data_IF_512719596661
#
_entry.id   IF_512719596661
#
_cell.length_a   1.000
_cell.length_b   1.000
_cell.length_c   1.000
_cell.angle_alpha   90.00
_cell.angle_beta   90.00
_cell.angle_gamma   90.00
#
_symmetry.space_group_name_H-M   'P 1'
#
loop_
_entity.id
_entity.type
_entity.pdbx_description
1 polymer ?
#
# COMPACT_ATOMS: atom_id res chain seq x y z
N UNK A 1 -9.09 19.30 21.59
CA UNK A 1 -9.66 18.36 21.83
C UNK A 1 -8.90 17.31 23.21
N UNK A 2 -9.93 17.17 23.71
CA UNK A 2 -9.39 16.19 25.13
C UNK A 2 -9.71 14.93 24.71
N UNK A 3 -8.21 14.13 24.97
CA UNK A 3 -8.72 12.50 24.41
C UNK A 3 -9.73 11.96 25.39
N UNK A 4 -10.42 10.73 24.84
CA UNK A 4 -11.26 9.96 25.23
C UNK A 4 -10.39 8.87 25.70
N UNK A 5 -11.46 7.66 27.31
CA UNK A 5 -10.64 6.53 27.76
C UNK A 5 -10.41 6.26 26.23
N UNK A 6 -9.10 5.43 25.91
CA UNK A 6 -8.91 4.41 24.25
C UNK A 6 -8.90 5.25 23.55
N UNK A 7 -8.65 6.44 23.59
CA UNK A 7 -8.88 6.70 21.89
C UNK A 7 -8.20 8.48 22.16
N UNK A 8 -6.46 8.67 21.57
CA UNK A 8 -5.93 9.38 21.29
C UNK A 8 -6.01 10.40 19.72
N UNK A 9 -6.39 12.02 20.33
CA UNK A 9 -6.32 12.11 18.80
C UNK A 9 -5.06 12.95 18.49
N UNK A 10 -4.80 12.86 16.86
CA UNK A 10 -3.65 13.38 16.53
C UNK A 10 -4.04 14.75 16.31
N UNK A 11 -2.96 15.28 16.73
CA UNK A 11 -2.64 17.07 17.48
C UNK A 11 -1.60 17.29 16.48
N UNK A 12 -1.93 18.37 15.73
CA UNK A 12 -0.68 19.13 15.11
C UNK A 12 0.32 18.55 14.17
N UNK A 13 -0.43 17.24 13.38
CA UNK A 13 0.25 16.25 12.50
C UNK A 13 1.88 15.61 13.26
N UNK A 14 1.49 15.59 14.52
CA UNK A 14 2.42 14.95 15.06
C UNK A 14 2.44 13.96 15.94
N UNK A 15 2.85 12.42 15.09
CA UNK A 15 3.04 11.47 15.10
C UNK A 15 3.54 10.59 16.44
N UNK A 16 4.16 11.48 16.99
CA UNK A 16 5.44 10.88 18.17
C UNK A 16 4.40 11.19 19.42
N UNK A 17 4.20 12.73 19.18
CA UNK A 17 3.02 12.83 20.42
C UNK A 17 2.07 11.54 20.25
N UNK A 18 1.02 11.46 19.59
CA UNK A 18 0.06 10.98 19.14
C UNK A 18 0.46 8.95 20.12
N UNK A 19 1.79 8.61 19.21
CA UNK A 19 2.14 7.25 19.78
C UNK A 19 2.84 7.43 21.57
N UNK A 20 3.36 8.05 21.83
CA UNK A 20 3.47 8.31 23.36
C UNK A 20 2.29 8.19 24.00
N UNK A 21 1.11 9.22 23.59
CA UNK A 21 -0.11 9.51 24.43
C UNK A 21 -0.91 7.83 24.62
N UNK A 22 -0.56 7.16 23.13
CA UNK A 22 -1.19 5.79 22.86
C UNK A 22 -0.83 4.93 24.12
N UNK A 23 0.72 4.85 24.28
CA UNK A 23 1.72 3.83 24.91
C UNK A 23 1.58 4.63 26.47
N UNK A 24 1.22 5.92 26.99
CA UNK A 24 0.66 5.91 28.08
C UNK A 24 -0.81 5.55 28.71
N UNK A 25 -1.24 5.66 27.88
CA UNK A 25 -2.87 4.51 27.79
C UNK A 25 -3.02 3.23 28.08
N UNK A 26 -1.69 2.69 27.74
CA UNK A 26 -1.69 1.10 27.45
C UNK A 26 -2.22 0.64 26.22
N UNK A 27 -3.21 1.41 25.55
CA UNK A 27 -3.64 0.77 24.30
C UNK A 27 -4.88 1.60 23.66
N UNK A 28 -5.15 1.51 22.56
CA UNK A 28 -6.59 2.05 21.93
C UNK A 28 -6.08 2.63 20.64
N UNK A 29 -6.89 3.77 20.10
CA UNK A 29 -6.97 4.09 18.88
C UNK A 29 -6.64 5.37 19.11
N UNK A 30 -5.47 5.95 17.76
CA UNK A 30 -5.19 6.80 17.46
C UNK A 30 -6.30 7.16 16.49
N UNK A 31 -7.17 8.21 16.80
CA UNK A 31 -7.77 9.03 15.93
C UNK A 31 -7.54 10.77 15.18
N UNK A 32 -7.32 10.17 13.99
CA UNK A 32 -7.31 11.07 12.76
C UNK A 32 -8.04 11.92 12.36
N UNK A 33 -8.72 13.20 13.02
CA UNK A 33 -9.90 13.92 13.01
C UNK A 33 -9.80 14.48 11.14
N UNK A 34 -11.01 15.25 10.83
CA UNK A 34 -11.29 15.60 9.83
C UNK A 34 -10.01 16.57 9.22
N UNK A 35 -10.18 17.13 8.05
CA UNK A 35 -8.71 18.05 7.88
C UNK A 35 -8.07 17.25 7.04
N UNK A 36 -7.35 18.40 6.60
CA UNK A 36 -5.43 17.99 6.14
C UNK A 36 -4.94 18.56 6.80
N UNK A 37 -3.84 17.78 7.37
CA UNK A 37 -2.58 17.95 8.81
C UNK A 37 -1.59 18.29 8.16
N UNK A 38 -0.92 19.26 8.68
CA UNK A 38 0.58 19.48 8.16
C UNK A 38 1.04 18.48 8.85
N UNK A 39 2.37 17.53 8.33
CA UNK A 39 3.29 16.46 8.77
C UNK A 39 4.43 16.16 8.83
N UNK A 40 5.33 15.93 9.56
CA UNK A 40 6.86 16.33 9.35
C UNK A 40 6.49 14.45 9.21
N UNK A 41 7.76 14.75 8.34
CA UNK A 41 8.29 13.17 7.48
C UNK A 41 8.42 12.36 8.85
N UNK A 42 8.21 11.07 9.50
CA UNK A 42 8.02 10.62 10.51
C UNK A 42 8.47 8.86 10.51
N UNK A 43 8.75 8.60 11.17
CA UNK A 43 9.07 6.78 11.43
C UNK A 43 8.88 6.93 12.92
N UNK A 44 7.61 6.06 12.91
CA UNK A 44 7.49 4.99 13.91
C UNK A 44 8.04 4.05 13.93
N UNK A 45 8.83 3.46 15.18
CA UNK A 45 9.54 2.79 16.06
C UNK A 45 8.85 1.72 16.87
N UNK A 46 7.88 0.80 16.90
CA UNK A 46 6.95 0.11 18.28
C UNK A 46 7.15 -0.38 19.24
N UNK A 47 8.77 -0.63 18.58
CA UNK A 47 10.08 -1.50 19.72
C UNK A 47 10.16 0.12 20.49
N UNK A 48 9.79 1.23 20.67
CA UNK A 48 10.29 2.23 21.59
C UNK A 48 9.00 2.67 22.54
N UNK A 49 7.96 2.19 22.41
CA UNK A 49 7.20 1.81 23.09
C UNK A 49 6.58 0.50 23.80
N UNK A 50 6.82 0.63 25.36
CA UNK A 50 6.64 -0.22 26.10
C UNK A 50 5.04 -1.16 26.18
N UNK A 51 4.14 -0.47 26.10
CA UNK A 51 2.76 -0.86 25.82
C UNK A 51 2.21 -1.22 24.69
N UNK A 52 2.35 -0.63 23.45
CA UNK A 52 1.99 -0.76 22.33
C UNK A 52 2.85 -2.15 21.69
N UNK A 53 1.69 -2.95 20.98
CA UNK A 53 2.24 -4.04 20.43
C UNK A 53 1.02 -4.45 19.53
N UNK A 54 0.28 -5.71 20.05
CA UNK A 54 -0.83 -6.17 18.88
C UNK A 54 -1.52 -4.97 19.16
N UNK A 55 -2.89 -4.86 18.45
CA UNK A 55 -4.48 -4.16 18.42
C UNK A 55 -3.95 -2.75 18.05
N UNK A 56 -2.77 -2.75 16.94
CA UNK A 56 -2.43 -0.61 16.88
C UNK A 56 -4.02 -0.49 15.86
N UNK A 57 -4.38 0.93 16.21
CA UNK A 57 -6.02 1.24 15.46
C UNK A 57 -5.23 2.40 15.25
N UNK A 58 -4.82 3.05 13.90
CA UNK A 58 -5.51 4.18 13.39
C UNK A 58 -6.71 4.29 12.35
N UNK A 59 -7.13 5.54 12.85
CA UNK A 59 -9.04 5.42 11.74
C UNK A 59 -9.13 7.31 11.87
N UNK A 60 -9.24 7.25 10.64
CA UNK A 60 -10.01 9.05 10.57
C UNK A 60 -11.16 8.98 9.59
N UNK A 61 -11.80 9.80 9.17
CA UNK A 61 -13.26 9.90 9.08
C UNK A 61 -13.37 9.49 7.39
N UNK A 62 -12.56 9.11 6.44
CA UNK A 62 -12.48 9.12 5.01
C UNK A 62 -10.96 9.12 4.23
N UNK A 63 -11.21 8.85 3.43
CA UNK A 63 -9.85 8.50 2.58
C UNK A 63 -9.19 9.66 1.98
N UNK A 64 -10.68 10.97 1.76
CA UNK A 64 -10.12 11.99 1.36
C UNK A 64 -10.49 13.50 2.30
N UNK A 65 -10.94 12.82 3.59
CA UNK A 65 -11.11 13.57 4.75
C UNK A 65 -10.63 13.98 5.72
N UNK A 66 -9.73 12.63 6.13
CA UNK A 66 -8.73 12.65 7.23
C UNK A 66 -7.20 12.64 6.86
N UNK A 67 -6.46 13.51 6.17
CA UNK A 67 -5.64 13.65 4.93
C UNK A 67 -3.78 14.00 5.73
N UNK A 68 -3.50 13.36 5.67
CA UNK A 68 -1.43 13.70 6.12
C UNK A 68 -0.92 14.36 5.35
N UNK A 69 -0.57 15.07 5.00
CA UNK A 69 0.29 15.66 4.03
C UNK A 69 1.86 15.89 4.49
N UNK A 70 2.83 15.43 3.97
CA UNK A 70 4.10 15.20 4.13
C UNK A 70 4.89 16.26 3.46
N UNK A 71 4.46 17.16 2.67
CA UNK A 71 5.29 18.21 2.07
C UNK A 71 6.03 17.41 1.26
N UNK A 72 6.77 18.62 0.67
CA UNK A 72 7.81 18.07 -0.66
C UNK A 72 9.26 17.88 0.17
N UNK A 73 9.89 16.68 -0.58
CA UNK A 73 11.46 16.44 0.03
C UNK A 73 11.71 15.11 -0.02
N UNK A 74 13.10 14.71 0.60
CA UNK A 74 13.87 13.57 0.34
C UNK A 74 13.26 12.81 1.22
N UNK A 75 13.57 11.10 1.47
CA UNK A 75 13.07 10.05 1.97
C UNK A 75 11.43 10.14 2.23
N UNK A 76 11.12 9.19 2.87
CA UNK A 76 9.55 8.52 3.58
C UNK A 76 8.71 9.83 3.82
N UNK A 77 7.44 9.46 3.99
CA UNK A 77 6.43 10.65 4.45
C UNK A 77 6.14 9.88 5.82
N UNK A 78 5.50 8.86 5.83
CA UNK A 78 5.11 7.44 7.09
C UNK A 78 5.66 6.30 6.90
N UNK A 79 6.66 6.27 8.27
CA UNK A 79 6.51 4.60 8.30
C UNK A 79 6.00 4.47 9.58
N UNK A 80 5.82 2.98 9.50
CA UNK A 80 5.22 2.22 10.69
C UNK A 80 6.29 1.21 10.37
N UNK A 81 6.80 0.84 11.84
CA UNK A 81 8.20 -1.02 11.61
C UNK A 81 7.92 -0.72 13.12
N UNK A 82 8.49 -1.98 13.48
CA UNK A 82 9.43 -2.57 14.84
C UNK A 82 10.97 -3.18 14.56
N UNK A 83 11.70 -2.17 15.34
CA UNK A 83 12.76 -2.69 14.85
C UNK A 83 13.82 -4.34 15.90
N UNK A 84 12.75 -4.35 16.95
CA UNK A 84 12.62 -5.47 17.74
C UNK A 84 12.75 -7.08 16.68
N UNK A 85 11.77 -6.63 15.49
CA UNK A 85 11.67 -7.84 14.74
C UNK A 85 10.40 -8.78 15.28
N UNK A 86 9.23 -8.21 15.59
CA UNK A 86 8.21 -8.76 16.44
C UNK A 86 7.29 -9.27 15.46
N UNK A 87 6.34 -10.55 15.44
CA UNK A 87 5.31 -10.17 14.56
C UNK A 87 3.87 -9.45 15.60
N UNK A 88 3.41 -8.32 14.60
CA UNK A 88 2.81 -7.81 15.06
C UNK A 88 1.14 -8.35 14.70
N UNK A 89 0.11 -8.66 15.68
CA UNK A 89 -1.25 -9.12 15.05
C UNK A 89 -2.39 -7.68 15.32
N UNK A 90 -3.14 -8.02 14.06
CA UNK A 90 -4.37 -7.27 14.42
C UNK A 90 -4.24 -5.36 13.92
N UNK A 91 -3.10 -4.98 13.57
CA UNK A 91 -3.00 -3.71 12.91
C UNK A 91 -4.45 -3.11 12.08
N UNK A 92 -4.75 -2.14 12.16
CA UNK A 92 -6.30 -1.36 11.27
C UNK A 92 -5.35 -0.19 11.15
N UNK A 93 -5.47 0.16 10.19
CA UNK A 93 -5.21 2.02 9.55
C UNK A 93 -6.35 1.63 8.47
N UNK A 94 -7.44 2.84 9.02
CA UNK A 94 -8.08 2.91 8.58
C UNK A 94 -8.97 4.41 8.09
N UNK A 95 -9.44 4.95 7.07
CA UNK A 95 -10.22 6.25 6.75
C UNK A 95 -9.04 7.02 6.60
N UNK A 96 -8.08 6.78 6.08
CA UNK A 96 -6.78 7.81 6.16
C UNK A 96 -6.29 8.09 4.94
N UNK A 97 -6.24 8.95 4.47
CA UNK A 97 -4.92 9.82 3.43
C UNK A 97 -3.89 10.41 3.92
N UNK A 98 -2.75 9.72 2.67
CA UNK A 98 -1.77 10.03 2.69
C UNK A 98 -1.26 11.18 1.31
N UNK A 99 -0.34 12.32 1.64
CA UNK A 99 -0.47 13.04 0.62
C UNK A 99 1.05 13.88 0.83
N UNK A 100 1.71 13.64 -0.50
CA UNK A 100 2.83 14.90 -0.56
C UNK A 100 3.51 14.40 -1.33
N UNK A 101 4.77 15.04 -2.21
CA UNK A 101 6.19 14.80 -2.87
C UNK A 101 7.56 14.29 -2.47
N UNK A 102 7.48 13.19 -2.29
CA UNK A 102 8.59 12.42 -1.26
C UNK A 102 9.44 11.66 -2.16
N UNK A 103 10.30 11.69 -2.29
CA UNK A 103 11.26 10.92 -2.89
C UNK A 103 11.60 9.62 -2.55
N UNK A 104 11.42 9.34 -0.97
CA UNK A 104 11.03 7.77 -0.51
C UNK A 104 9.71 7.25 -1.13
N UNK A 105 9.07 6.83 0.05
CA UNK A 105 7.78 5.49 0.16
C UNK A 105 7.05 7.04 0.80
N UNK A 106 5.95 7.35 0.26
CA UNK A 106 5.22 8.15 1.18
C UNK A 106 4.29 7.27 2.20
N UNK A 107 3.91 6.38 2.06
CA UNK A 107 3.34 5.11 3.30
C UNK A 107 4.28 3.92 3.20
N UNK A 108 4.73 3.85 4.61
CA UNK A 108 5.29 2.36 4.65
C UNK A 108 4.89 1.57 5.86
N UNK A 109 4.81 0.49 5.40
CA UNK A 109 4.14 -0.43 6.63
C UNK A 109 5.67 -1.57 6.93
N UNK A 110 6.31 -1.70 7.76
CA UNK A 110 7.21 -2.55 8.14
C UNK A 110 8.68 -2.33 7.67
N UNK A 111 9.92 -2.86 7.41
CA UNK A 111 11.10 -2.73 7.07
C UNK A 111 11.35 -3.15 6.01
N UNK A 112 12.38 -2.94 5.48
CA UNK A 112 12.81 -3.08 4.08
C UNK A 112 13.70 -4.54 4.15
N UNK A 113 14.52 -4.89 5.13
CA UNK A 113 14.16 -6.21 5.66
C UNK A 113 13.73 -7.21 5.95
N UNK A 114 12.53 -6.85 6.03
CA UNK A 114 11.25 -7.84 6.28
C UNK A 114 11.06 -8.75 7.97
N UNK A 115 12.08 -8.17 8.64
CA UNK A 115 12.58 -8.93 10.19
C UNK A 115 11.16 -8.25 10.84
N UNK A 116 10.28 -7.47 10.43
CA UNK A 116 8.89 -7.56 11.04
C UNK A 116 7.81 -7.79 10.29
N UNK A 117 6.71 -8.65 10.96
CA UNK A 117 5.68 -9.35 10.41
C UNK A 117 4.70 -8.20 10.81
N UNK A 118 3.43 -7.84 10.01
CA UNK A 118 2.34 -7.50 10.25
C UNK A 118 1.18 -8.36 9.72
N UNK A 119 0.66 -8.98 10.81
CA UNK A 119 -0.09 -10.10 10.69
C UNK A 119 -1.43 -9.79 10.84
N UNK A 120 -2.62 -10.42 9.89
CA UNK A 120 -4.08 -9.89 10.57
C UNK A 120 -4.73 -8.87 10.35
N UNK A 121 -3.97 -7.81 9.05
CA UNK A 121 -4.18 -6.27 9.10
C UNK A 121 -5.63 -6.01 8.69
N UNK A 122 -5.94 -4.75 8.82
CA UNK A 122 -7.01 -4.31 8.27
C UNK A 122 -6.69 -2.82 7.94
N UNK A 123 -6.32 -2.84 6.34
CA UNK A 123 -6.15 -1.70 5.63
C UNK A 123 -6.62 -1.32 4.87
N UNK A 124 -7.61 0.25 4.88
CA UNK A 124 -8.21 1.19 4.00
C UNK A 124 -7.77 3.15 3.88
N UNK A 125 -6.63 2.64 3.07
CA UNK A 125 -5.85 4.37 3.13
C UNK A 125 -5.73 4.19 1.62
N UNK A 126 -5.13 5.92 1.16
CA UNK A 126 -5.16 6.55 -0.35
C UNK A 126 -3.52 6.49 0.27
N UNK A 127 -2.94 6.90 -0.78
CA UNK A 127 -2.03 7.41 -1.28
C UNK A 127 -1.45 8.66 -2.14
N UNK A 128 -0.99 9.96 -2.69
CA UNK A 128 -0.95 10.42 -3.68
C UNK A 128 0.35 11.27 -3.17
N UNK A 129 1.49 10.41 -3.89
CA UNK A 129 2.69 10.74 -3.90
C UNK A 129 3.17 11.66 -5.22
N UNK A 130 3.27 13.18 -5.34
CA UNK A 130 3.38 13.89 -6.43
C UNK A 130 4.89 14.20 -7.07
N UNK A 131 6.41 13.24 -6.38
CA UNK A 131 7.41 13.29 -6.23
C UNK A 131 7.73 12.34 -7.60
N UNK A 132 8.55 13.03 -8.85
CA UNK A 132 8.86 12.10 -9.94
C UNK A 132 9.64 11.37 -9.85
N UNK A 133 10.28 11.92 -8.78
CA UNK A 133 11.69 11.00 -7.84
C UNK A 133 11.27 9.77 -6.34
N UNK A 134 9.86 9.81 -6.94
CA UNK A 134 9.49 9.12 -5.48
C UNK A 134 10.02 7.58 -6.09
N UNK A 135 10.29 6.86 -4.73
CA UNK A 135 10.19 5.51 -4.80
C UNK A 135 9.22 4.65 -4.71
N UNK A 136 8.25 4.81 -4.19
CA UNK A 136 6.74 4.52 -3.90
C UNK A 136 5.72 5.67 -3.34
N UNK A 137 4.29 4.99 -3.62
CA UNK A 137 3.32 5.60 -2.67
C UNK A 137 3.08 4.78 -1.84
N UNK A 138 2.64 3.98 -1.73
CA UNK A 138 2.27 2.62 -0.44
C UNK A 138 3.20 1.49 -0.79
N UNK A 139 4.26 0.96 -0.14
CA UNK A 139 5.17 -0.01 0.06
C UNK A 139 4.45 -0.61 1.50
N UNK A 140 4.44 -2.02 1.25
CA UNK A 140 3.71 -3.29 2.02
C UNK A 140 5.11 -4.07 2.35
N UNK A 141 5.83 -3.94 3.31
CA UNK A 141 7.24 -5.20 3.46
C UNK A 141 6.57 -6.17 3.73
N UNK A 142 6.33 -6.50 4.90
CA UNK A 142 6.00 -8.18 5.31
C UNK A 142 4.32 -8.28 5.90
N UNK A 143 3.32 -8.51 5.39
CA UNK A 143 2.08 -7.97 5.50
C UNK A 143 1.56 -9.55 5.35
N UNK A 144 0.97 -9.92 5.83
CA UNK A 144 0.13 -11.37 6.33
C UNK A 144 -1.35 -10.80 6.21
N UNK A 145 -2.16 -11.92 6.07
CA UNK A 145 -3.98 -12.60 6.32
C UNK A 145 -5.00 -10.75 6.09
N UNK A 146 -3.61 -10.23 5.28
CA UNK A 146 -4.90 -8.75 5.61
C UNK A 146 -5.55 -8.69 4.66
N UNK A 147 -6.97 -7.60 4.68
CA UNK A 147 -7.65 -6.99 3.60
C UNK A 147 -7.10 -5.60 3.89
N UNK A 148 -6.99 -5.15 2.43
CA UNK A 148 -6.27 -4.26 2.02
C UNK A 148 -7.80 -3.64 1.03
N UNK A 149 -8.02 -2.37 1.09
CA UNK A 149 -8.69 -1.55 0.28
C UNK A 149 -7.69 -0.50 0.09
N UNK A 150 -7.48 0.26 -0.97
CA UNK A 150 -6.47 0.45 -1.39
C UNK A 150 -6.61 2.19 -3.08
N UNK A 151 -6.32 3.33 -2.73
CA UNK A 151 -6.41 4.63 -3.75
C UNK A 151 -4.90 5.03 -3.89
N UNK A 152 -3.66 4.27 -4.78
CA UNK A 152 -2.51 4.98 -4.65
C UNK A 152 -2.35 5.42 -6.27
N UNK A 153 -1.92 6.59 -5.53
CA UNK A 153 -1.21 7.14 -7.45
C UNK A 153 -0.15 8.01 -6.49
N UNK A 154 1.05 7.77 -7.97
CA UNK A 154 2.44 8.50 -7.36
C UNK A 154 2.55 8.94 -8.92
N UNK A 155 3.50 10.06 -8.98
CA UNK A 155 4.11 10.48 -10.45
C UNK A 155 4.99 9.50 -10.41
N UNK A 156 6.33 9.47 -10.48
CA UNK A 156 6.96 8.46 -10.06
C UNK A 156 7.10 7.64 -9.05
N UNK A 157 7.95 6.05 -9.81
CA UNK A 157 7.84 4.86 -8.98
C UNK A 157 7.08 3.81 -9.04
N UNK A 158 6.58 2.97 -7.80
CA UNK A 158 5.82 2.66 -7.62
C UNK A 158 4.52 2.91 -7.03
N UNK A 159 3.02 2.77 -7.39
CA UNK A 159 2.17 3.22 -6.57
C UNK A 159 1.44 2.57 -5.71
N UNK A 160 1.48 0.83 -5.96
CA UNK A 160 1.54 0.12 -4.73
C UNK A 160 2.53 -1.08 -4.59
N UNK A 161 3.41 -0.51 -4.02
CA UNK A 161 5.05 -2.07 -3.94
C UNK A 161 4.53 -3.22 -3.01
N UNK A 162 4.22 -4.43 -3.38
CA UNK A 162 4.37 -5.33 -2.44
C UNK A 162 5.04 -6.53 -2.08
N UNK A 163 6.28 -6.25 -0.97
CA UNK A 163 7.74 -7.25 -1.22
C UNK A 163 7.35 -8.33 -0.51
N UNK A 164 6.74 -8.87 0.52
CA UNK A 164 6.37 -9.84 1.15
C UNK A 164 5.03 -10.24 1.64
N UNK A 165 3.96 -9.38 0.53
CA UNK A 165 2.41 -9.44 0.87
C UNK A 165 1.84 -11.06 0.67
N UNK A 166 1.15 -11.91 1.31
CA UNK A 166 0.97 -13.11 1.67
C UNK A 166 -0.41 -13.32 2.16
N UNK A 167 -1.24 -14.00 1.72
CA UNK A 167 -2.53 -14.69 2.21
C UNK A 167 -3.46 -13.65 1.85
N UNK A 168 -3.73 -12.47 1.29
CA UNK A 168 -4.59 -11.23 1.39
C UNK A 168 -5.22 -10.81 0.09
N UNK A 169 -6.48 -10.22 0.65
CA UNK A 169 -7.21 -9.40 -0.04
C UNK A 169 -6.72 -8.14 -0.64
N UNK A 170 -7.18 -7.88 -1.89
CA UNK A 170 -6.68 -6.56 -2.25
C UNK A 170 -7.95 -6.10 -3.05
N UNK A 171 -8.22 -4.93 -2.71
CA UNK A 171 -9.18 -4.01 -3.93
C UNK A 171 -9.12 -2.63 -4.16
N UNK A 172 -9.13 -1.77 -5.13
CA UNK A 172 -9.13 -0.44 -5.36
C UNK A 172 -8.46 -0.11 -6.66
N UNK A 173 -7.29 1.13 -6.52
CA UNK A 173 -7.22 1.28 -8.16
C UNK A 173 -5.31 1.75 -7.34
N UNK A 174 -4.87 1.62 -8.29
CA UNK A 174 -3.21 2.30 -8.47
C UNK A 174 -3.19 2.81 -9.95
N UNK A 175 -2.06 3.96 -10.03
CA UNK A 175 -1.97 4.53 -10.96
C UNK A 175 -0.18 5.22 -10.87
N UNK A 176 0.63 5.05 -11.46
CA UNK A 176 1.73 5.64 -11.31
C UNK A 176 2.20 6.20 -12.96
N UNK A 177 2.26 7.01 -13.40
CA UNK A 177 2.59 8.25 -14.15
C UNK A 177 3.53 7.96 -15.05
N UNK A 178 5.07 7.91 -14.43
CA UNK A 178 5.92 7.76 -14.69
C UNK A 178 6.90 6.27 -14.17
N UNK A 179 6.13 5.65 -13.82
CA UNK A 179 6.35 4.18 -13.48
C UNK A 179 5.46 2.67 -13.30
N UNK A 180 5.69 2.28 -12.10
CA UNK A 180 4.55 1.07 -12.26
C UNK A 180 3.40 1.51 -11.27
N UNK A 181 2.26 0.97 -11.62
CA UNK A 181 0.88 0.65 -10.85
C UNK A 181 0.94 -0.05 -9.71
N UNK A 182 1.40 -1.48 -10.13
CA UNK A 182 1.33 -2.44 -8.78
C UNK A 182 2.25 -3.38 -8.97
N UNK A 183 3.09 -3.54 -8.35
CA UNK A 183 4.55 -4.72 -8.47
C UNK A 183 4.40 -6.04 -6.82
N UNK A 184 4.47 -6.74 -7.17
CA UNK A 184 4.15 -7.35 -6.55
C UNK A 184 5.42 -8.49 -6.33
N UNK A 185 6.27 -8.14 -5.77
CA UNK A 185 7.69 -9.07 -5.75
C UNK A 185 8.49 -10.24 -4.21
N UNK A 186 9.26 -10.03 -4.40
CA UNK A 186 9.79 -10.91 -2.58
C UNK A 186 8.74 -12.09 -2.58
N UNK A 187 7.82 -12.68 -1.89
CA UNK A 187 6.93 -13.78 -1.01
C UNK A 187 5.89 -13.59 -1.00
N UNK A 188 5.71 -12.56 -1.99
CA UNK A 188 4.27 -12.42 -2.28
C UNK A 188 3.37 -13.06 -2.70
N UNK A 189 2.70 -14.00 -2.34
CA UNK A 189 1.91 -15.30 -2.69
C UNK A 189 0.25 -15.33 -2.13
N UNK A 190 -0.41 -16.19 -2.97
CA UNK A 190 -1.46 -16.58 -2.26
C UNK A 190 -2.56 -15.74 -2.41
N UNK A 191 -2.24 -14.49 -3.29
CA UNK A 191 -3.17 -13.51 -2.87
C UNK A 191 -4.61 -13.44 -3.64
N UNK A 192 -5.75 -12.56 -3.24
CA UNK A 192 -7.13 -12.38 -4.10
C UNK A 192 -7.17 -11.17 -4.24
N UNK A 193 -6.78 -10.51 -5.21
CA UNK A 193 -7.09 -8.94 -6.19
C UNK A 193 -8.62 -9.19 -6.53
N UNK A 194 -9.63 -8.58 -6.07
CA UNK A 194 -11.02 -8.84 -6.23
C UNK A 194 -11.48 -7.96 -7.60
N UNK A 195 -10.95 -6.48 -7.02
CA UNK A 195 -10.87 -5.55 -8.31
C UNK A 195 -9.76 -4.98 -8.38
N UNK A 196 -9.33 -4.44 -9.25
CA UNK A 196 -7.97 -3.70 -9.58
C UNK A 196 -8.64 -3.11 -10.27
N UNK A 197 -8.66 -1.41 -10.64
CA UNK A 197 -8.56 -0.63 -11.55
C UNK A 197 -6.79 0.10 -11.90
N UNK A 198 -6.29 -0.24 -13.17
CA UNK A 198 -5.29 0.49 -13.30
C UNK A 198 -5.68 1.54 -14.29
N UNK A 199 -4.83 2.58 -14.46
CA UNK A 199 -5.30 3.71 -15.12
C UNK A 199 -4.12 4.96 -14.89
N UNK A 200 -3.97 5.27 -15.85
CA UNK A 200 -3.27 6.63 -15.99
C UNK A 200 -2.08 6.77 -16.04
N UNK A 201 -1.03 5.32 -16.17
CA UNK A 201 -0.06 4.93 -15.81
C UNK A 201 1.46 4.86 -16.72
N UNK A 202 2.51 4.95 -16.31
CA UNK A 202 3.04 4.40 -17.36
C UNK A 202 3.26 2.25 -17.49
N UNK A 203 3.43 2.14 -16.51
CA UNK A 203 3.18 0.58 -16.88
C UNK A 203 2.01 0.39 -15.63
N UNK A 204 2.10 -0.66 -15.55
CA UNK A 204 0.13 -1.18 -14.92
C UNK A 204 0.62 -2.73 -13.87
N UNK A 205 0.57 -3.66 -13.62
CA UNK A 205 0.82 -4.85 -13.01
C UNK A 205 2.15 -5.62 -13.67
N UNK A 206 3.08 -5.39 -12.41
CA UNK A 206 4.01 -6.37 -12.69
C UNK A 206 4.41 -7.44 -11.48
N UNK A 207 4.48 -8.41 -12.08
CA UNK A 207 4.66 -10.06 -11.01
C UNK A 207 6.30 -10.17 -11.95
N UNK A 208 6.89 -9.76 -10.80
CA UNK A 208 9.03 -9.92 -10.28
C UNK A 208 9.35 -10.05 -9.52
N UNK A 209 8.53 -10.95 -8.46
CA UNK A 209 9.39 -11.90 -7.42
C UNK A 209 8.84 -13.60 -7.51
N UNK A 210 10.12 -14.18 -8.01
CA UNK A 210 10.28 -15.43 -8.08
C UNK A 210 9.53 -16.44 -6.85
N UNK A 211 8.95 -15.80 -5.83
CA UNK A 211 8.02 -16.42 -5.39
C UNK A 211 6.61 -15.91 -4.73
N UNK A 212 6.14 -14.87 -6.02
CA UNK A 212 5.21 -14.07 -5.88
C UNK A 212 4.02 -14.89 -6.54
N UNK A 213 3.71 -16.34 -6.09
CA UNK A 213 3.58 -17.13 -6.81
C UNK A 213 1.60 -17.51 -6.37
N UNK A 214 0.94 -17.84 -6.93
CA UNK A 214 -0.76 -18.42 -6.74
C UNK A 214 -1.38 -17.67 -6.75
N UNK A 215 -1.01 -16.49 -7.19
CA UNK A 215 -1.56 -14.92 -6.97
C UNK A 215 -3.10 -14.88 -7.82
N UNK A 216 -4.45 -14.12 -7.50
CA UNK A 216 -5.75 -14.07 -8.45
C UNK A 216 -6.18 -12.84 -8.61
N UNK A 217 -6.05 -12.45 -9.73
CA UNK A 217 -7.21 -11.07 -10.28
C UNK A 217 -8.43 -11.47 -10.88
N UNK A 218 -9.78 -11.31 -9.78
CA UNK A 218 -10.82 -11.46 -10.20
C UNK A 218 -11.21 -10.94 -11.39
N UNK A 219 -11.14 -9.00 -11.14
CA UNK A 219 -11.43 -8.13 -12.10
C UNK A 219 -10.20 -7.75 -12.34
N UNK A 220 -9.50 -7.24 -13.52
CA UNK A 220 -8.45 -6.34 -14.18
C UNK A 220 -8.94 -5.39 -14.81
N UNK A 221 -9.09 -4.07 -14.42
CA UNK A 221 -9.36 -3.34 -15.55
C UNK A 221 -8.21 -2.23 -15.80
N UNK A 222 -8.38 -1.47 -16.77
CA UNK A 222 -6.90 -1.15 -17.74
C UNK A 222 -7.19 -0.56 -17.88
N UNK A 223 -6.49 1.23 -18.06
CA UNK A 223 -7.04 1.83 -19.22
C UNK A 223 -6.07 3.23 -19.23
N UNK A 224 -5.47 3.84 -19.98
CA UNK A 224 -4.55 4.92 -20.10
C UNK A 224 -3.08 4.50 -19.83
N UNK A 225 -3.09 3.08 -20.67
CA UNK A 225 -1.71 2.79 -19.89
C UNK A 225 -0.54 3.35 -20.66
N UNK A 226 0.47 4.06 -21.03
CA UNK A 226 1.33 4.57 -21.89
C UNK A 226 2.18 3.43 -22.28
N UNK A 227 2.58 2.56 -21.19
CA UNK A 227 3.34 1.25 -21.42
C UNK A 227 2.78 -0.63 -21.75
N UNK A 228 2.89 -1.31 -20.58
CA UNK A 228 2.52 -2.29 -20.65
C UNK A 228 1.52 -2.71 -19.34
N UNK A 229 0.12 -3.18 -20.05
CA UNK A 229 -0.51 -3.14 -18.72
C UNK A 229 -0.11 -4.58 -17.99
N UNK A 230 -0.35 -5.41 -18.54
CA UNK A 230 0.35 -6.81 -17.46
C UNK A 230 2.03 -7.28 -18.39
N UNK A 231 2.89 -7.54 -16.88
CA UNK A 231 4.66 -7.78 -17.10
C UNK A 231 4.53 -8.86 -16.00
N UNK A 232 4.59 -10.15 -16.70
CA UNK A 232 4.93 -11.25 -16.09
C UNK A 232 6.48 -11.88 -15.97
N UNK A 233 7.23 -11.75 -15.45
CA UNK A 233 8.99 -11.84 -15.42
C UNK A 233 9.43 -12.49 -14.48
N UNK A 234 8.56 -13.26 -13.63
CA UNK A 234 8.89 -14.43 -12.44
C UNK A 234 8.29 -15.54 -13.08
N UNK A 235 9.14 -16.70 -12.58
CA UNK A 235 8.83 -18.33 -13.22
C UNK A 235 7.72 -18.75 -12.03
N UNK A 236 6.19 -18.16 -12.09
CA UNK A 236 5.21 -18.19 -11.04
C UNK A 236 4.32 -18.53 -11.60
N UNK A 237 3.23 -19.21 -11.42
CA UNK A 237 1.90 -18.81 -11.74
C UNK A 237 1.00 -17.72 -11.44
N UNK A 238 0.21 -17.16 -11.83
CA UNK A 238 -0.85 -15.98 -12.09
C UNK A 238 -2.28 -16.27 -12.46
N UNK A 239 -3.45 -16.21 -11.67
CA UNK A 239 -4.67 -16.37 -12.81
C UNK A 239 -5.30 -14.88 -12.75
N UNK A 240 -6.07 -14.72 -13.74
CA UNK A 240 -7.06 -13.31 -14.38
C UNK A 240 -8.07 -14.22 -14.56
N UNK A 241 -8.91 -14.24 -13.75
CA UNK A 241 -10.44 -14.47 -13.97
C UNK A 241 -11.37 -13.72 -15.06
N UNK A 242 -11.21 -12.41 -15.33
CA UNK A 242 -11.57 -11.47 -15.78
C UNK A 242 -10.68 -9.90 -16.27
N UNK A 243 -10.91 -9.63 -17.43
CA UNK A 243 -9.96 -8.47 -17.87
C UNK A 243 -10.71 -7.40 -18.57
N UNK A 244 -10.71 -6.33 -18.46
CA UNK A 244 -11.20 -5.19 -19.48
C UNK A 244 -10.45 -4.57 -19.84
N UNK A 245 -9.44 -4.49 -21.28
CA UNK A 245 -9.08 -3.12 -21.47
C UNK A 245 -9.01 -2.49 -22.07
N UNK A 246 -9.39 -1.03 -21.65
CA UNK A 246 -9.94 0.18 -21.75
C UNK A 246 -9.40 0.85 -22.93
N UNK A 247 -9.22 2.07 -23.25
CA UNK A 247 -8.87 2.97 -24.47
C UNK A 247 -7.69 3.22 -24.13
N UNK A 248 -6.68 3.42 -25.02
CA UNK A 248 -4.84 4.07 -24.97
C UNK A 248 -4.39 2.86 -23.91
N UNK A 249 -4.68 1.86 -24.05
CA UNK A 249 -3.11 0.86 -23.49
C UNK A 249 -2.68 0.66 -24.80
N UNK A 250 -1.27 0.96 -24.60
CA UNK A 250 -0.38 0.52 -25.65
C UNK A 250 -0.38 -1.19 -25.40
N UNK A 251 0.44 -1.61 -24.59
CA UNK A 251 0.87 -3.07 -24.92
C UNK A 251 -0.14 -3.87 -23.28
N UNK A 252 -0.42 -4.55 -24.00
CA UNK A 252 -1.82 -5.17 -22.86
C UNK A 252 -0.72 -6.55 -21.73
N UNK A 253 -0.14 -7.10 -22.60
CA UNK A 253 0.72 -8.15 -22.12
C UNK A 253 2.13 -8.59 -22.36
N UNK A 254 3.07 -8.41 -21.27
CA UNK A 254 4.42 -8.84 -22.02
C UNK A 254 4.99 -9.98 -20.69
N UNK A 255 5.29 -11.13 -21.28
CA UNK A 255 5.86 -12.35 -20.77
C UNK A 255 7.51 -13.18 -20.80
N UNK A 256 7.76 -12.93 -20.30
CA UNK A 256 9.32 -13.26 -20.37
C UNK A 256 9.98 -14.61 -19.62
N UNK A 257 8.80 -14.75 -18.13
CA UNK A 257 8.83 -15.80 -17.64
C UNK A 257 7.45 -16.27 -17.07
N UNK A 258 7.46 -17.41 -16.74
CA UNK A 258 6.38 -18.12 -15.51
C UNK A 258 5.05 -18.46 -16.88
N UNK A 259 3.68 -18.81 -16.28
CA UNK A 259 2.61 -18.55 -16.86
C UNK A 259 1.55 -17.77 -16.31
N UNK A 260 0.65 -17.09 -16.93
CA UNK A 260 -0.33 -16.71 -16.53
C UNK A 260 -1.92 -17.08 -17.69
N UNK A 261 -2.70 -16.98 -16.86
CA UNK A 261 -4.04 -17.85 -17.13
C UNK A 261 -5.10 -16.55 -17.40
N UNK A 262 -5.68 -16.10 -17.93
CA UNK A 262 -6.73 -15.07 -18.50
C UNK A 262 -8.05 -15.35 -18.72
N UNK A 263 -9.19 -15.79 -18.04
CA UNK A 263 -10.46 -15.94 -18.28
C UNK A 263 -11.20 -15.51 -19.40
N UNK A 264 -12.27 -14.01 -18.96
CA UNK A 264 -12.87 -13.85 -19.60
C UNK A 264 -12.02 -11.96 -19.87
N UNK A 265 -12.16 -12.05 -21.27
CA UNK A 265 -11.74 -10.61 -22.01
C UNK A 265 -12.11 -10.16 -23.21
N UNK A 266 -12.17 -8.95 -22.94
CA UNK A 266 -12.96 -8.06 -23.95
C UNK A 266 -11.32 -8.05 -25.34
N UNK A 267 -10.11 -8.10 -25.00
CA UNK A 267 -8.62 -8.03 -26.22
C UNK A 267 -8.00 -9.61 -25.88
N UNK A 268 -7.33 -9.45 -26.65
CA UNK A 268 -6.32 -11.03 -26.54
C UNK A 268 -5.34 -9.93 -25.28
N UNK A 269 -4.74 -11.08 -24.67
CA UNK A 269 -3.43 -11.08 -24.13
C UNK A 269 -2.72 -11.39 -24.43
N UNK A 270 -1.45 -11.51 -25.60
CA UNK A 270 -0.72 -11.69 -26.25
C UNK A 270 0.51 -10.89 -25.93
#
# INVERSE_FOLDING_TARGET
MSDRAGVVTLRDGDWRDAFRRLDEAGSGVIWVPPGTHDCEPTRIDLAEYDSIGDDIVIRGTGLDTSVLDFGTGPGDGFTLADSAGSDLFYVEITGVGFQGQRDGVLFRLGRDDFADAYNSCTLAVATNNGSPDATAACRLNHVLNTRHFGVHNTVGGTALDLRQFQFGGITGSTSSRQGESLVLRGYSLANVVEWLNVEACEDGVRIAGENSNINRFGMLYGANVAGTLWRHEAPVETRIDAAFVGDSVRTVAEHTAGEYTVGLCNRAFE
#
